data_IF_332586362654
#
_entry.id   IF_332586362654
#
_cell.length_a   1.000
_cell.length_b   1.000
_cell.length_c   1.000
_cell.angle_alpha   90.00
_cell.angle_beta   90.00
_cell.angle_gamma   90.00
#
_symmetry.space_group_name_H-M   'P 1'
#
loop_
_entity.id
_entity.type
_entity.pdbx_description
1 polymer ?
#
# COMPACT_ATOMS: atom_id res chain seq x y z
N UNK A 1 -20.12 41.76 0.88
CA UNK A 1 -19.52 41.46 2.40
C UNK A 1 -18.04 40.47 2.00
N UNK A 2 -17.03 40.89 2.22
CA UNK A 2 -15.64 39.63 2.23
C UNK A 2 -15.89 39.13 3.06
N UNK A 3 -16.08 37.74 3.41
CA UNK A 3 -16.12 37.01 4.39
C UNK A 3 -14.58 36.76 4.74
N UNK A 4 -14.00 37.03 5.49
CA UNK A 4 -12.99 36.74 6.22
C UNK A 4 -12.31 35.67 6.20
N UNK A 5 -11.43 35.25 5.89
CA UNK A 5 -11.36 33.78 5.63
C UNK A 5 -10.66 33.32 7.32
N UNK A 6 -11.12 32.79 8.14
CA UNK A 6 -10.27 32.55 9.84
C UNK A 6 -8.97 32.17 9.61
N UNK A 7 -7.94 32.36 10.31
CA UNK A 7 -6.38 32.75 10.53
C UNK A 7 -6.48 31.05 11.41
N UNK A 8 -5.91 30.17 10.66
CA UNK A 8 -5.93 28.94 10.97
C UNK A 8 -4.75 28.47 11.74
N UNK A 9 -5.06 28.39 12.83
CA UNK A 9 -3.40 27.97 13.85
C UNK A 9 -2.83 26.78 13.22
N UNK A 10 -1.44 26.42 12.89
CA UNK A 10 -1.33 25.41 12.51
C UNK A 10 -0.75 24.60 13.70
N UNK A 11 -1.09 23.34 13.98
CA UNK A 11 -0.88 22.52 15.19
C UNK A 11 0.63 22.27 15.00
N UNK A 12 0.80 22.15 16.37
CA UNK A 12 2.62 21.74 16.21
C UNK A 12 2.66 20.27 15.93
N UNK A 13 3.56 20.15 15.25
CA UNK A 13 4.10 18.18 14.83
C UNK A 13 4.33 18.02 13.33
N UNK A 14 4.77 17.45 13.46
CA UNK A 14 5.16 16.68 11.31
C UNK A 14 3.94 15.27 11.22
N UNK A 15 3.09 16.46 10.02
CA UNK A 15 2.51 14.97 8.93
C UNK A 15 3.55 14.50 8.06
N UNK A 16 3.74 12.87 8.42
CA UNK A 16 4.04 12.39 7.86
C UNK A 16 3.21 11.84 6.17
N UNK A 17 3.67 11.62 5.41
CA UNK A 17 3.09 11.53 3.43
C UNK A 17 3.44 10.33 3.24
N UNK A 18 2.75 9.50 3.11
CA UNK A 18 3.27 7.44 3.02
C UNK A 18 3.00 7.41 1.56
N UNK A 19 3.55 7.67 0.36
CA UNK A 19 3.03 7.23 -1.28
C UNK A 19 3.09 5.97 -1.46
N UNK A 20 2.22 5.68 -2.05
CA UNK A 20 1.95 4.16 -2.68
C UNK A 20 3.20 3.90 -3.22
N UNK A 21 3.51 2.23 -4.04
CA UNK A 21 4.49 1.91 -4.64
C UNK A 21 4.49 0.44 -4.49
N UNK A 22 3.13 -0.33 -4.09
CA UNK A 22 2.74 -1.66 -3.95
C UNK A 22 3.94 -2.25 -2.73
N UNK A 23 4.35 -3.50 -3.21
CA UNK A 23 5.66 -4.05 -2.42
C UNK A 23 6.51 -3.56 -1.43
N UNK A 24 7.37 -2.73 -2.73
CA UNK A 24 8.60 -2.25 -2.69
C UNK A 24 8.10 -0.92 -1.66
N UNK A 25 7.05 0.03 -1.71
CA UNK A 25 6.79 0.91 -0.76
C UNK A 25 6.65 0.64 0.29
N UNK A 26 6.06 -0.27 0.68
CA UNK A 26 5.76 -0.60 1.81
C UNK A 26 7.08 -1.22 2.98
N UNK A 27 7.68 -1.77 2.42
CA UNK A 27 9.55 -1.85 2.91
C UNK A 27 10.27 -0.61 3.17
N UNK A 28 9.99 0.07 1.99
CA UNK A 28 10.59 1.68 1.96
C UNK A 28 10.28 2.18 3.11
N UNK A 29 9.28 2.08 2.94
CA UNK A 29 8.59 3.10 4.51
C UNK A 29 8.86 2.40 6.16
N UNK A 30 8.91 0.88 6.24
CA UNK A 30 9.28 0.66 7.55
C UNK A 30 10.76 1.43 7.51
N UNK A 31 11.41 1.35 6.63
CA UNK A 31 13.44 1.85 6.85
C UNK A 31 12.96 3.48 7.32
N UNK A 32 12.48 4.21 6.53
CA UNK A 32 12.42 5.75 6.81
C UNK A 32 11.66 5.88 7.88
N UNK A 33 10.56 4.99 8.30
CA UNK A 33 10.34 5.04 9.75
C UNK A 33 10.91 4.58 11.17
N UNK A 34 11.92 3.66 10.89
CA UNK A 34 12.81 2.86 11.96
C UNK A 34 13.48 4.01 12.00
N UNK A 35 14.62 4.91 10.78
CA UNK A 35 15.29 5.71 10.80
C UNK A 35 15.03 7.42 11.61
N UNK A 36 13.60 7.13 11.04
CA UNK A 36 13.02 8.94 11.58
C UNK A 36 12.61 8.58 13.02
N UNK A 37 12.48 7.59 13.69
CA UNK A 37 12.24 7.87 14.69
C UNK A 37 11.01 8.57 15.05
N UNK A 38 9.61 8.12 15.73
CA UNK A 38 8.40 8.55 14.85
C UNK A 38 7.66 9.43 16.21
N UNK A 39 8.72 10.06 17.01
CA UNK A 39 7.99 10.50 18.29
C UNK A 39 7.67 12.08 18.05
N UNK A 40 7.96 12.53 17.40
CA UNK A 40 7.34 13.63 16.76
C UNK A 40 6.45 13.56 15.78
N UNK A 41 5.95 12.92 15.43
CA UNK A 41 5.10 12.72 14.49
C UNK A 41 3.40 12.69 15.12
N UNK A 42 2.68 13.51 14.14
CA UNK A 42 1.20 13.71 14.65
C UNK A 42 0.55 13.55 13.99
N UNK A 43 0.66 12.72 12.50
CA UNK A 43 -0.58 12.46 12.02
C UNK A 43 0.23 11.91 10.34
N UNK A 44 -0.41 10.48 10.40
CA UNK A 44 -0.03 9.69 9.52
C UNK A 44 -0.62 9.95 8.16
N UNK A 45 -0.71 10.42 6.80
CA UNK A 45 -1.23 10.03 5.70
C UNK A 45 -0.87 9.31 4.70
N UNK A 46 -1.08 8.14 4.26
CA UNK A 46 -0.85 7.09 2.97
C UNK A 46 -1.84 6.85 2.13
N UNK A 47 -1.38 6.53 1.12
CA UNK A 47 -2.09 5.59 0.05
C UNK A 47 -1.71 4.20 -0.60
N UNK A 48 -2.50 3.33 -0.58
CA UNK A 48 -2.23 1.90 -1.29
C UNK A 48 -1.13 1.43 -0.04
N UNK A 49 0.09 0.93 -0.67
CA UNK A 49 1.08 0.16 0.75
C UNK A 49 1.29 1.13 1.38
N UNK A 50 1.43 2.64 1.49
CA UNK A 50 1.64 3.52 2.21
C UNK A 50 0.34 3.71 3.52
N UNK A 51 -0.34 3.06 2.89
CA UNK A 51 -1.57 3.61 3.93
C UNK A 51 -2.08 2.35 4.66
N UNK A 52 -1.67 1.26 4.42
CA UNK A 52 -1.22 0.22 5.33
C UNK A 52 -0.01 0.35 6.25
N UNK A 53 0.89 1.00 5.92
CA UNK A 53 2.19 1.51 6.80
C UNK A 53 1.49 2.21 7.85
N UNK A 54 1.15 3.27 7.30
CA UNK A 54 0.28 4.41 7.78
C UNK A 54 -0.81 3.51 9.37
N UNK A 55 -1.59 3.60 8.69
CA UNK A 55 -2.47 2.78 9.28
C UNK A 55 -2.05 1.80 10.98
N UNK A 56 -1.05 0.62 10.29
CA UNK A 56 -0.56 0.18 11.43
C UNK A 56 0.32 0.70 12.22
N UNK A 57 0.92 1.59 12.21
CA UNK A 57 1.46 2.80 12.97
C UNK A 57 0.76 3.51 13.75
N UNK A 58 -0.15 4.29 13.16
CA UNK A 58 -1.55 4.88 13.76
C UNK A 58 -1.92 3.80 14.71
N UNK A 59 -2.41 2.73 14.54
CA UNK A 59 -2.76 1.91 15.61
C UNK A 59 -1.79 1.05 16.54
N UNK A 60 -0.58 2.28 17.26
CA UNK A 60 0.47 2.03 18.15
C UNK A 60 1.13 0.60 17.61
N UNK A 61 1.43 -0.04 16.47
CA UNK A 61 2.43 -1.08 16.10
C UNK A 61 3.64 -0.47 15.85
N UNK A 62 4.35 -1.04 16.82
CA UNK A 62 6.24 -0.53 16.86
C UNK A 62 6.58 -1.01 15.87
N UNK A 63 7.69 -0.52 14.72
CA UNK A 63 8.02 0.03 13.47
C UNK A 63 8.57 -1.39 13.72
N UNK A 64 9.37 -1.72 14.63
CA UNK A 64 10.04 -3.18 14.87
C UNK A 64 9.33 -4.41 14.93
N UNK A 65 7.94 -4.05 15.45
CA UNK A 65 7.07 -5.31 15.08
C UNK A 65 6.83 -5.76 14.12
N UNK A 66 6.87 -4.58 13.33
CA UNK A 66 6.21 -4.82 11.69
C UNK A 66 7.46 -5.34 10.42
N UNK A 67 8.32 -4.63 11.30
CA UNK A 67 9.36 -5.74 10.59
C UNK A 67 10.24 -7.10 10.97
N UNK A 68 9.68 -7.40 11.55
CA UNK A 68 9.77 -8.77 12.46
C UNK A 68 8.66 -9.39 11.89
N UNK A 69 7.50 -8.77 11.43
CA UNK A 69 6.37 -9.56 11.19
C UNK A 69 6.38 -10.13 9.55
N UNK A 70 7.72 -8.69 9.02
CA UNK A 70 7.78 -8.77 7.58
C UNK A 70 8.95 -10.26 7.53
N UNK A 71 9.81 -10.30 8.23
CA UNK A 71 10.80 -11.29 8.54
C UNK A 71 10.00 -13.04 8.47
N UNK A 72 9.23 -12.91 9.91
CA UNK A 72 8.57 -13.84 10.18
C UNK A 72 7.34 -14.52 8.97
N UNK A 73 7.11 -13.50 8.13
CA UNK A 73 6.01 -14.13 7.17
C UNK A 73 4.58 -14.26 8.16
N UNK A 74 4.72 -13.20 9.23
CA UNK A 74 2.83 -13.97 10.00
C UNK A 74 3.08 -12.14 10.53
N UNK A 75 1.90 -11.54 10.11
CA UNK A 75 1.55 -10.34 10.69
C UNK A 75 0.84 -10.44 11.88
N UNK A 76 1.27 -10.59 12.62
CA UNK A 76 0.29 -10.32 13.99
C UNK A 76 -0.20 -8.61 14.24
N UNK A 77 -1.08 -8.58 14.11
CA UNK A 77 -1.92 -6.98 14.22
C UNK A 77 -2.60 -6.60 15.73
N UNK A 78 -1.90 -6.94 16.75
CA UNK A 78 -3.11 -6.60 18.31
C UNK A 78 -4.55 -6.28 17.93
N UNK A 79 -4.95 -5.34 17.22
CA UNK A 79 -5.94 -4.78 16.97
C UNK A 79 -6.69 -5.18 15.99
N UNK A 80 -6.45 -5.66 14.99
CA UNK A 80 -7.27 -6.54 13.87
C UNK A 80 -7.44 -8.42 13.98
N UNK A 81 -7.26 -8.24 15.10
CA UNK A 81 -7.43 -10.08 16.13
C UNK A 81 -8.73 -10.31 15.78
N UNK A 82 -9.61 -9.26 15.80
CA UNK A 82 -11.86 -8.88 15.53
C UNK A 82 -12.15 -9.08 14.03
N UNK A 83 -11.12 -8.90 13.21
CA UNK A 83 -11.63 -8.50 11.86
C UNK A 83 -11.13 -9.69 10.91
N UNK A 84 -9.37 -10.20 10.96
CA UNK A 84 -9.40 -10.96 9.64
C UNK A 84 -8.03 -11.67 10.12
N UNK A 85 -8.17 -12.98 10.30
CA UNK A 85 -6.57 -13.83 11.02
C UNK A 85 -5.24 -14.07 9.96
N UNK A 86 -5.77 -13.70 8.89
CA UNK A 86 -4.28 -13.27 7.81
C UNK A 86 -4.30 -12.83 6.92
N UNK A 87 -3.28 -11.66 6.65
CA UNK A 87 -3.28 -11.57 5.00
C UNK A 87 -2.79 -12.36 4.15
N UNK A 88 -3.67 -12.87 3.99
CA UNK A 88 -3.03 -14.07 2.39
C UNK A 88 -2.81 -13.54 1.70
N UNK A 89 -2.29 -13.92 0.61
CA UNK A 89 -1.79 -13.58 -0.92
C UNK A 89 -3.34 -13.77 -1.56
N UNK A 90 -3.78 -14.47 -1.25
CA UNK A 90 -5.15 -15.13 -1.72
C UNK A 90 -6.23 -14.15 -1.42
N UNK A 91 -5.89 -13.12 -0.30
CA UNK A 91 -7.00 -11.46 -0.63
C UNK A 91 -6.19 -10.57 -1.26
N UNK A 92 -5.22 -10.40 -1.69
CA UNK A 92 -4.59 -9.67 -2.71
C UNK A 92 -4.75 -10.03 -4.09
N UNK A 93 -5.16 -11.57 -4.19
CA UNK A 93 -5.19 -12.04 -5.52
C UNK A 93 -6.20 -12.70 -5.61
N UNK A 94 -7.49 -12.21 -5.85
CA UNK A 94 -9.03 -13.42 -6.54
C UNK A 94 -8.10 -13.61 -7.34
N UNK A 95 -7.76 -14.29 -7.85
CA UNK A 95 -7.61 -15.40 -9.47
C UNK A 95 -9.27 -15.65 -9.63
N UNK A 96 -9.03 -14.75 -11.03
CA UNK A 96 -10.69 -14.31 -11.36
C UNK A 96 -10.33 -15.45 -13.19
N UNK A 97 -10.26 -16.65 -12.52
CA UNK A 97 -9.99 -17.80 -14.09
C UNK A 97 -10.74 -17.18 -15.13
N UNK A 98 -12.26 -16.67 -14.62
CA UNK A 98 -13.07 -16.36 -16.33
C UNK A 98 -12.26 -14.97 -16.72
N UNK A 99 -12.31 -14.54 -16.22
CA UNK A 99 -11.53 -12.51 -16.61
C UNK A 99 -9.90 -13.07 -17.21
N UNK A 100 -9.12 -13.83 -16.92
CA UNK A 100 -7.78 -14.51 -16.98
C UNK A 100 -8.18 -15.40 -18.47
N UNK A 101 -8.74 -16.23 -18.63
CA UNK A 101 -9.24 -16.84 -19.49
C UNK A 101 -9.45 -16.01 -20.95
N UNK A 102 -10.46 -14.90 -20.79
CA UNK A 102 -10.80 -13.93 -21.99
C UNK A 102 -9.77 -12.93 -21.89
N UNK A 103 -8.98 -12.82 -21.21
CA UNK A 103 -7.84 -11.53 -21.49
C UNK A 103 -6.74 -12.48 -22.30
N UNK A 104 -6.63 -13.76 -22.02
CA UNK A 104 -5.65 -14.37 -22.22
C UNK A 104 -6.22 -14.48 -23.83
N UNK A 105 -7.18 -15.29 -23.79
CA UNK A 105 -7.64 -15.31 -25.48
C UNK A 105 -7.55 -13.93 -26.15
N UNK A 106 -8.26 -12.74 -25.79
CA UNK A 106 -8.30 -11.45 -26.59
C UNK A 106 -6.26 -11.59 -26.82
N UNK A 107 -5.37 -11.10 -26.02
CA UNK A 107 -3.98 -11.00 -25.93
C UNK A 107 -3.34 -11.83 -27.07
N UNK A 108 -3.81 -13.37 -26.76
CA UNK A 108 -3.37 -14.07 -28.38
C UNK A 108 -4.28 -13.96 -29.38
N UNK A 109 -4.99 -13.45 -29.56
CA UNK A 109 -5.74 -12.85 -30.96
C UNK A 109 -5.08 -11.74 -31.27
N UNK A 110 -4.64 -10.55 -30.90
CA UNK A 110 -4.19 -9.34 -30.97
C UNK A 110 -2.42 -9.57 -31.28
N UNK A 111 -2.09 -10.80 -30.68
CA UNK A 111 -0.87 -11.05 -31.25
C UNK A 111 -0.43 -11.93 -32.39
N UNK A 112 -1.47 -12.47 -32.72
CA UNK A 112 -1.86 -12.82 -33.72
C UNK A 112 -2.06 -12.25 -35.29
N UNK A 113 -2.88 -11.12 -34.87
CA UNK A 113 -3.16 -9.75 -35.82
C UNK A 113 -1.85 -9.49 -36.02
N UNK A 114 -0.91 -9.01 -34.95
CA UNK A 114 0.42 -7.61 -35.13
C UNK A 114 1.05 -8.89 -35.87
N UNK A 115 1.92 -10.16 -36.03
CA UNK A 115 2.34 -10.95 -36.66
C UNK A 115 1.24 -11.34 -38.10
N UNK A 116 0.45 -11.34 -38.29
CA UNK A 116 -0.29 -11.21 -39.26
C UNK A 116 0.34 -9.45 -40.39
N UNK A 117 0.23 -8.59 -39.57
CA UNK A 117 0.25 -6.95 -40.27
C UNK A 117 1.53 -6.44 -40.58
N UNK A 118 2.76 -8.16 -40.16
CA UNK A 118 4.01 -7.49 -40.44
C UNK A 118 4.26 -7.55 -42.22
N UNK A 119 4.98 -7.03 -42.56
CA UNK A 119 5.44 -6.87 -43.93
C UNK A 119 6.17 -8.48 -44.16
N UNK A 120 5.70 -9.28 -45.21
CA UNK A 120 7.01 -10.52 -45.33
C UNK A 120 8.10 -9.91 -46.00
N UNK A 121 9.47 -10.37 -45.40
CA UNK A 121 10.31 -9.84 -45.59
C UNK A 121 10.83 -10.67 -46.84
#
# INVERSE_FOLDING_TARGET
MRREIPQVHKKPGTALVLSGGATKAFYFHLGVLKALGVNDVTALVGSSAGAMVAALVAMGTSVDQLIRAVYEREIYVPHLDRIEKSFDSSLLFRLDAYNLARQSAYTGLEALRFFASLPLL
#
